data_IF_841227527880
#
_entry.id   IF_841227527880
#
_cell.length_a   1.000
_cell.length_b   1.000
_cell.length_c   1.000
_cell.angle_alpha   90.00
_cell.angle_beta   90.00
_cell.angle_gamma   90.00
#
_symmetry.space_group_name_H-M   'P 1'
#
loop_
_entity.id
_entity.type
_entity.pdbx_description
1 polymer ?
#
# COMPACT_ATOMS: atom_id res chain seq x y z
N UNK A 1 7.13 2.94 18.17
CA UNK A 1 7.75 3.05 16.87
C UNK A 1 8.50 4.96 17.21
N UNK A 2 9.60 4.75 17.25
CA UNK A 2 10.59 6.06 16.83
C UNK A 2 10.20 6.74 15.85
N UNK A 3 9.96 7.74 16.54
CA UNK A 3 9.59 8.77 15.14
C UNK A 3 10.48 9.36 14.33
N UNK A 4 10.16 9.48 13.35
CA UNK A 4 11.10 9.55 11.99
C UNK A 4 11.63 11.33 12.02
N UNK A 5 12.91 10.92 12.32
CA UNK A 5 13.48 12.37 12.86
C UNK A 5 13.95 13.25 11.92
N UNK A 6 13.78 14.14 10.56
CA UNK A 6 14.39 15.07 10.12
C UNK A 6 14.89 15.89 10.37
N UNK A 7 16.14 16.44 9.69
CA UNK A 7 16.55 18.19 9.87
C UNK A 7 15.48 18.92 9.63
N UNK A 8 15.15 19.86 10.89
CA UNK A 8 14.29 21.27 10.61
C UNK A 8 13.41 20.86 11.11
N UNK A 9 12.56 19.61 11.26
CA UNK A 9 11.54 19.54 11.88
C UNK A 9 11.48 18.91 13.30
N UNK A 10 10.92 19.80 14.20
CA UNK A 10 10.86 19.53 15.98
C UNK A 10 10.29 18.12 15.69
N UNK A 11 10.89 17.86 16.76
CA UNK A 11 10.91 15.95 17.15
C UNK A 11 8.88 15.80 17.66
N UNK A 12 8.92 16.85 18.34
CA UNK A 12 7.23 16.09 18.66
C UNK A 12 6.08 16.70 16.99
N UNK A 13 6.56 17.43 15.88
CA UNK A 13 6.08 16.70 14.88
C UNK A 13 6.56 15.55 13.81
N UNK A 14 7.31 14.83 14.44
CA UNK A 14 7.75 13.89 13.50
C UNK A 14 7.07 12.80 13.23
N UNK A 15 6.95 12.20 12.03
CA UNK A 15 6.26 11.52 11.51
C UNK A 15 6.39 9.71 11.99
N UNK A 16 5.15 9.32 12.38
CA UNK A 16 5.17 7.95 13.58
C UNK A 16 4.87 6.80 12.69
N UNK A 17 4.03 7.60 11.33
CA UNK A 17 3.71 6.23 10.41
C UNK A 17 2.57 6.68 9.58
N UNK A 18 2.10 5.58 8.98
CA UNK A 18 0.48 5.95 7.97
C UNK A 18 -0.56 6.00 9.38
N UNK A 19 -1.31 6.59 9.47
CA UNK A 19 -2.62 6.74 10.14
C UNK A 19 -3.78 5.40 9.28
N UNK A 20 -4.74 5.92 9.88
CA UNK A 20 -5.94 4.98 8.85
C UNK A 20 -6.04 5.39 7.92
N UNK A 21 -6.77 4.22 7.26
CA UNK A 21 -6.70 4.25 5.80
C UNK A 21 -8.74 3.65 5.02
N UNK A 22 -9.03 4.55 4.26
CA UNK A 22 -10.20 4.66 4.21
C UNK A 22 -10.53 4.26 2.74
N UNK A 23 -11.39 2.87 2.49
CA UNK A 23 -11.82 2.24 1.25
C UNK A 23 -13.31 2.19 1.39
N UNK A 24 -13.38 3.44 0.30
CA UNK A 24 -14.63 3.56 -0.22
C UNK A 24 -15.52 2.50 -1.23
N UNK A 25 -15.87 1.57 -1.05
CA UNK A 25 -16.75 0.56 -1.52
C UNK A 25 -17.92 0.41 -1.70
N UNK A 26 -18.14 -0.21 -2.96
CA UNK A 26 -19.79 -0.87 -3.50
C UNK A 26 -20.04 -2.21 -2.35
N UNK A 27 -18.89 -2.93 -2.75
CA UNK A 27 -19.23 -4.44 -1.84
C UNK A 27 -18.42 -4.24 -0.47
N UNK A 28 -19.25 -4.32 0.23
CA UNK A 28 -18.05 -3.93 1.60
C UNK A 28 -17.87 -5.69 2.30
N UNK A 29 -18.68 -6.87 1.85
CA UNK A 29 -18.39 -7.87 2.63
C UNK A 29 -17.06 -8.70 1.70
N UNK A 30 -16.87 -9.07 0.68
CA UNK A 30 -15.62 -9.22 0.08
C UNK A 30 -14.44 -8.90 0.65
N UNK A 31 -14.57 -7.39 0.65
CA UNK A 31 -13.40 -6.62 0.88
C UNK A 31 -12.71 -6.69 2.39
N UNK A 32 -14.03 -6.82 3.13
CA UNK A 32 -14.13 -6.94 4.97
C UNK A 32 -13.54 -8.65 4.53
N UNK A 33 -13.73 -9.84 4.20
CA UNK A 33 -13.18 -10.99 4.17
C UNK A 33 -11.76 -11.28 3.54
N UNK A 34 -11.63 -10.82 2.83
CA UNK A 34 -10.12 -10.57 2.74
C UNK A 34 -8.95 -10.02 3.64
N UNK A 35 -9.85 -8.34 4.18
CA UNK A 35 -8.61 -8.50 5.31
C UNK A 35 -8.89 -8.92 6.59
N UNK A 36 -9.70 -9.96 6.81
CA UNK A 36 -9.91 -11.13 7.86
C UNK A 36 -9.04 -12.57 7.42
N UNK A 37 -9.35 -12.46 6.24
CA UNK A 37 -9.11 -14.60 5.92
C UNK A 37 -7.61 -14.34 5.67
N UNK A 38 -6.75 -12.94 4.99
CA UNK A 38 -5.80 -12.94 4.46
C UNK A 38 -4.63 -11.87 5.00
N UNK A 39 -5.17 -11.01 5.71
CA UNK A 39 -4.10 -10.52 6.24
C UNK A 39 -4.30 -9.80 8.26
N UNK A 40 -5.21 -10.70 8.53
CA UNK A 40 -5.42 -10.96 10.21
C UNK A 40 -5.69 -10.24 10.94
N UNK A 41 -6.67 -8.83 9.99
CA UNK A 41 -7.63 -7.95 10.32
C UNK A 41 -8.94 -8.52 11.75
N UNK A 42 -8.75 -7.83 12.17
CA UNK A 42 -10.44 -7.88 12.52
C UNK A 42 -11.10 -6.93 13.06
N UNK A 43 -12.53 -7.67 12.59
CA UNK A 43 -14.17 -5.98 12.66
C UNK A 43 -13.26 -5.59 14.56
N UNK A 44 -13.44 -4.37 14.91
CA UNK A 44 -12.95 -3.38 15.63
C UNK A 44 -14.50 -3.28 16.06
N UNK A 45 -15.09 -1.99 15.45
CA UNK A 45 -16.57 -1.26 15.78
C UNK A 45 -17.19 -0.77 14.31
N UNK A 46 -18.49 -0.39 14.59
CA UNK A 46 -19.06 -0.16 13.24
C UNK A 46 -19.80 1.27 13.84
N UNK A 47 -19.66 2.33 12.79
CA UNK A 47 -20.61 3.78 12.90
C UNK A 47 -20.63 3.92 11.82
N UNK A 48 -21.63 5.76 11.86
CA UNK A 48 -21.37 6.55 10.55
C UNK A 48 -20.78 7.21 10.32
N UNK A 49 -20.10 7.78 9.05
CA UNK A 49 -19.67 8.35 8.83
C UNK A 49 -20.17 9.80 7.28
N UNK A 50 -20.65 10.80 8.33
CA UNK A 50 -21.90 11.46 7.67
C UNK A 50 -23.33 10.42 7.55
N UNK A 51 -23.52 10.34 6.15
CA UNK A 51 -24.76 9.03 6.18
C UNK A 51 -24.31 7.43 5.75
N UNK A 52 -22.93 7.46 5.51
CA UNK A 52 -22.45 6.24 5.38
C UNK A 52 -22.17 5.24 6.33
N UNK A 53 -22.27 3.94 5.95
CA UNK A 53 -21.90 2.87 7.22
C UNK A 53 -20.33 2.87 6.99
N UNK A 54 -20.05 2.66 8.23
CA UNK A 54 -18.17 2.15 8.48
C UNK A 54 -18.44 1.11 9.16
N UNK A 55 -17.20 -0.15 8.66
CA UNK A 55 -17.04 -1.04 9.61
C UNK A 55 -15.42 -0.82 9.95
N UNK A 56 -14.66 -0.84 10.62
CA UNK A 56 -13.67 -0.57 11.06
C UNK A 56 -13.33 -1.87 11.75
N UNK A 57 -11.47 -1.44 11.04
CA UNK A 57 -10.77 -3.22 11.27
C UNK A 57 -9.23 -2.59 11.59
N UNK A 58 -8.80 -3.52 12.54
CA UNK A 58 -7.78 -3.71 13.70
C UNK A 58 -6.83 -4.64 13.16
N UNK A 59 -5.48 -4.36 13.04
CA UNK A 59 -4.54 -5.75 13.69
C UNK A 59 -3.54 -5.28 14.87
N UNK A 60 -4.14 -5.99 15.83
CA UNK A 60 -4.29 -6.08 17.05
C UNK A 60 -2.58 -5.92 17.67
N UNK A 61 -1.70 -7.17 16.46
CA UNK A 61 -0.40 -7.33 17.57
C UNK A 61 0.47 -5.84 16.66
N UNK A 62 -0.15 -4.54 16.58
CA UNK A 62 1.09 -3.47 16.31
C UNK A 62 0.09 -2.75 16.95
N UNK A 63 1.26 -1.47 17.84
CA UNK A 63 1.67 -1.01 18.71
C UNK A 63 0.82 0.88 17.90
N UNK A 64 0.74 1.02 16.75
CA UNK A 64 0.43 1.60 16.20
C UNK A 64 -0.65 0.62 15.39
N UNK A 65 -2.09 1.06 15.67
CA UNK A 65 -3.50 0.22 15.25
C UNK A 65 -3.55 0.94 13.53
N UNK A 66 -2.92 0.21 12.77
CA UNK A 66 -3.28 0.21 11.75
C UNK A 66 -4.55 0.12 11.61
N UNK A 67 -5.64 1.34 10.97
CA UNK A 67 -6.96 1.49 10.81
C UNK A 67 -7.14 1.27 9.57
N UNK A 68 -8.14 0.44 9.17
CA UNK A 68 -8.60 0.36 7.69
C UNK A 68 -10.19 0.64 8.27
N UNK A 69 -10.61 1.76 7.55
CA UNK A 69 -12.20 2.19 7.80
C UNK A 69 -12.85 1.92 6.59
N UNK A 70 -13.41 0.87 6.15
CA UNK A 70 -14.15 0.02 5.43
C UNK A 70 -15.98 0.97 4.66
N UNK A 71 -15.88 2.23 3.93
CA UNK A 71 -16.82 2.75 3.87
C UNK A 71 -17.93 2.04 3.13
N UNK A 72 -19.15 2.10 3.47
CA UNK A 72 -20.16 1.57 2.17
C UNK A 72 -20.69 2.43 1.60
N UNK A 73 -20.70 2.53 0.13
CA UNK A 73 -21.07 3.48 -1.03
C UNK A 73 -21.57 2.44 -2.47
N UNK A 74 -22.86 2.23 -1.82
CA UNK A 74 -24.05 1.57 -2.94
C UNK A 74 -23.96 2.03 -4.29
N UNK A 75 -24.10 3.76 -4.40
CA UNK A 75 -23.92 4.60 -5.68
C UNK A 75 -23.17 4.64 -6.67
N UNK A 76 -21.74 4.90 -5.68
CA UNK A 76 -19.60 4.47 -6.86
C UNK A 76 -19.95 4.01 -7.67
N UNK A 77 -19.29 3.80 -8.74
CA UNK A 77 -18.97 2.78 -9.37
C UNK A 77 -17.47 1.90 -8.64
N UNK A 78 -17.28 0.94 -9.20
CA UNK A 78 -16.11 -0.11 -8.50
C UNK A 78 -15.22 0.93 -9.07
N UNK A 79 -13.62 0.86 -8.26
CA UNK A 79 -12.38 1.56 -8.99
C UNK A 79 -12.07 1.16 -10.23
N UNK A 80 -11.29 2.40 -10.68
CA UNK A 80 -10.55 2.73 -12.00
C UNK A 80 -9.58 3.66 -11.55
N UNK A 81 -8.21 2.96 -12.08
CA UNK A 81 -6.86 3.28 -12.22
C UNK A 81 -6.97 4.96 -13.14
N UNK A 82 -6.53 6.46 -12.65
CA UNK A 82 -6.62 7.30 -13.13
C UNK A 82 -5.87 8.35 -12.28
N UNK A 83 -6.00 9.09 -13.05
CA UNK A 83 -5.48 10.34 -12.69
C UNK A 83 -6.10 11.20 -11.18
N UNK A 84 -5.22 11.65 -10.41
CA UNK A 84 -5.68 11.86 -8.96
C UNK A 84 -6.18 10.66 -8.30
N UNK A 85 -6.20 9.10 -8.35
CA UNK A 85 -6.52 8.46 -7.68
C UNK A 85 -5.23 7.51 -7.08
N UNK A 86 -5.73 7.00 -5.95
CA UNK A 86 -4.43 6.05 -5.42
C UNK A 86 -4.61 4.63 -6.06
N UNK A 87 -3.24 4.19 -6.34
CA UNK A 87 -2.88 3.52 -7.24
C UNK A 87 -3.19 1.81 -6.64
N UNK A 88 -2.70 1.85 -5.00
CA UNK A 88 -2.78 0.60 -4.57
C UNK A 88 -3.38 1.00 -2.65
N UNK A 89 -3.08 -0.23 -2.27
CA UNK A 89 -2.60 -0.22 -0.97
C UNK A 89 -1.51 -1.51 -1.00
N UNK A 90 -0.86 -1.57 -0.10
CA UNK A 90 0.68 -2.52 0.53
C UNK A 90 0.03 -2.54 1.78
N UNK A 91 0.06 -4.17 2.03
CA UNK A 91 0.33 -4.90 2.97
C UNK A 91 1.60 -5.31 3.25
N UNK A 92 2.42 -5.45 4.10
CA UNK A 92 3.55 -6.14 4.65
C UNK A 92 3.22 -7.56 5.11
N UNK A 93 3.94 -8.67 4.52
CA UNK A 93 4.57 -9.71 4.75
C UNK A 93 5.90 -10.16 6.29
N UNK A 94 5.60 -10.68 6.73
CA UNK A 94 7.29 -11.32 7.39
C UNK A 94 8.38 -11.18 6.42
N UNK A 95 7.70 -12.25 5.61
CA UNK A 95 9.21 -12.81 4.60
C UNK A 95 8.13 -13.57 3.53
N UNK A 96 8.72 -14.29 2.84
CA UNK A 96 8.25 -14.49 1.31
C UNK A 96 7.84 -15.88 1.16
N UNK A 97 8.32 -16.26 2.78
CA UNK A 97 7.20 -17.64 3.12
C UNK A 97 5.29 -17.32 3.11
N UNK A 98 5.72 -16.51 3.81
CA UNK A 98 4.09 -15.63 4.05
C UNK A 98 3.73 -15.36 2.55
N UNK A 99 4.35 -14.82 1.83
CA UNK A 99 3.55 -14.07 0.41
C UNK A 99 3.79 -15.23 -0.59
N UNK A 100 4.53 -16.09 -0.26
CA UNK A 100 3.88 -17.21 -1.55
C UNK A 100 2.28 -18.36 -0.62
N UNK A 101 2.19 -18.44 0.42
CA UNK A 101 1.18 -18.89 0.97
C UNK A 101 -0.55 -18.03 0.95
N UNK A 102 -0.20 -16.68 0.92
CA UNK A 102 -0.90 -16.10 0.48
C UNK A 102 -1.47 -16.12 -0.72
N UNK A 103 -0.17 -16.18 -1.77
CA UNK A 103 -0.42 -15.98 -3.38
C UNK A 103 -0.88 -17.50 -3.90
N UNK A 104 -0.81 -18.23 -2.69
CA UNK A 104 -1.55 -19.28 -3.39
C UNK A 104 -3.43 -19.52 -2.49
N UNK A 105 -3.39 -18.85 -1.65
CA UNK A 105 -4.62 -18.24 -1.45
C UNK A 105 -5.46 -17.79 -2.12
N UNK A 106 -4.63 -16.21 -2.92
CA UNK A 106 -5.36 -15.66 -3.98
C UNK A 106 -5.73 -16.06 -5.26
N UNK A 107 -4.74 -17.21 -5.48
CA UNK A 107 -4.77 -18.27 -6.67
C UNK A 107 -5.98 -19.21 -6.77
N UNK A 108 -6.21 -20.07 -5.45
CA UNK A 108 -7.30 -20.86 -5.44
C UNK A 108 -8.89 -19.95 -5.55
N UNK A 109 -8.63 -19.06 -4.94
CA UNK A 109 -9.82 -18.05 -5.15
C UNK A 109 -10.04 -17.47 -6.53
N UNK A 110 -9.11 -18.20 -7.64
CA UNK A 110 -9.53 -17.01 -9.04
C UNK A 110 -9.13 -15.25 -9.15
N UNK A 111 -8.58 -15.08 -7.95
CA UNK A 111 -8.05 -13.46 -7.69
C UNK A 111 -7.43 -13.25 -9.30
N UNK A 112 -7.86 -12.10 -10.23
CA UNK A 112 -7.00 -11.71 -11.52
C UNK A 112 -5.60 -11.08 -10.54
N UNK A 113 -4.28 -12.17 -10.42
CA UNK A 113 -3.11 -11.24 -9.99
C UNK A 113 -1.74 -11.65 -10.79
N UNK A 114 -1.03 -10.66 -10.56
CA UNK A 114 0.52 -10.46 -11.27
C UNK A 114 1.32 -11.88 -10.73
N UNK A 115 1.23 -12.91 -10.12
CA UNK A 115 1.68 -13.54 -9.36
C UNK A 115 3.32 -13.15 -8.88
N UNK A 116 4.21 -13.64 -7.92
CA UNK A 116 5.03 -13.11 -7.26
C UNK A 116 6.42 -12.28 -8.21
N UNK A 117 6.56 -11.20 -7.85
CA UNK A 117 8.09 -10.49 -8.58
C UNK A 117 8.70 -9.90 -8.15
N UNK A 118 9.74 -10.17 -8.33
CA UNK A 118 10.80 -9.74 -7.84
C UNK A 118 11.28 -7.61 -7.86
N UNK A 119 10.98 -7.02 -7.35
CA UNK A 119 11.06 -5.21 -7.49
C UNK A 119 12.24 -4.63 -7.24
N UNK A 120 13.26 -5.64 -7.05
CA UNK A 120 14.83 -5.59 -6.59
C UNK A 120 15.05 -5.33 -5.12
N UNK A 121 14.18 -4.16 -4.58
CA UNK A 121 14.13 -3.80 -2.98
C UNK A 121 13.02 -4.75 -2.32
N UNK A 122 12.03 -5.26 -2.72
CA UNK A 122 10.88 -5.99 -2.15
C UNK A 122 10.83 -7.35 -3.16
N UNK A 123 10.20 -8.33 -2.75
CA UNK A 123 9.12 -9.14 -3.87
C UNK A 123 7.94 -8.57 -3.33
N UNK A 124 7.17 -8.88 -3.85
CA UNK A 124 5.29 -8.31 -4.20
C UNK A 124 4.53 -9.01 -5.15
N UNK A 125 3.63 -9.35 -4.06
CA UNK A 125 2.38 -9.82 -5.51
C UNK A 125 0.91 -8.97 -5.61
N UNK A 126 0.57 -8.51 -6.63
CA UNK A 126 -0.74 -7.80 -6.73
C UNK A 126 -2.17 -8.79 -7.28
N UNK A 127 -3.06 -8.13 -6.49
CA UNK A 127 -4.26 -8.76 -6.81
C UNK A 127 -5.30 -7.73 -6.77
N UNK A 128 -6.46 -7.72 -7.88
CA UNK A 128 -7.80 -6.87 -7.30
C UNK A 128 -8.77 -7.68 -6.82
N UNK A 129 -8.97 -7.03 -5.85
CA UNK A 129 -10.43 -7.62 -4.43
C UNK A 129 -11.47 -6.82 -5.74
N UNK A 130 -13.07 -7.70 -5.68
CA UNK A 130 -14.42 -7.28 -5.73
C UNK A 130 -14.83 -6.18 -6.70
N UNK A 131 -14.14 -4.90 -5.70
CA UNK A 131 -14.73 -3.43 -5.91
C UNK A 131 -13.20 -2.78 -6.87
N UNK A 132 -12.88 -3.77 -7.47
CA UNK A 132 -11.77 -3.83 -8.25
C UNK A 132 -10.54 -2.59 -7.73
N UNK A 133 -10.23 -2.71 -6.32
CA UNK A 133 -8.92 -2.14 -5.38
C UNK A 133 -7.89 -2.52 -5.54
N UNK A 134 -6.91 -2.37 -6.13
CA UNK A 134 -5.55 -3.01 -6.35
C UNK A 134 -5.08 -3.50 -4.96
N UNK A 135 -4.77 -4.21 -4.54
CA UNK A 135 -3.99 -5.00 -3.14
C UNK A 135 -2.85 -5.35 -3.61
N UNK A 136 -1.20 -4.80 -2.67
CA UNK A 136 -0.42 -5.37 -3.04
C UNK A 136 0.33 -6.13 -1.54
N UNK A 137 0.73 -7.11 -2.15
CA UNK A 137 1.42 -7.69 -0.61
C UNK A 137 3.15 -7.61 -0.59
N UNK A 138 3.21 -7.41 -0.01
CA UNK A 138 4.79 -7.16 0.05
C UNK A 138 5.96 -7.69 0.69
N UNK A 139 7.17 -7.97 0.57
CA UNK A 139 8.16 -8.39 1.98
C UNK A 139 8.54 -7.07 2.51
N UNK A 140 9.29 -7.23 3.86
CA UNK A 140 10.40 -6.45 4.33
C UNK A 140 11.36 -5.79 2.83
N UNK A 141 11.74 -4.26 3.05
CA UNK A 141 12.84 -4.31 2.26
C UNK A 141 14.11 -4.87 2.04
N UNK A 142 14.80 -5.22 1.25
CA UNK A 142 16.32 -5.99 1.53
C UNK A 142 17.16 -5.19 1.53
N UNK A 143 17.39 -5.57 3.25
CA UNK A 143 18.33 -4.41 3.55
C UNK A 143 20.24 -4.47 3.51
N UNK A 144 20.51 -5.09 1.75
CA UNK A 144 21.60 -4.39 1.60
C UNK A 144 21.50 -3.35 0.31
N UNK A 145 19.96 -3.18 0.13
CA UNK A 145 20.41 -2.08 -1.20
C UNK A 145 20.03 -0.74 -0.22
N UNK A 146 20.91 0.12 -0.56
CA UNK A 146 20.81 1.59 -0.33
C UNK A 146 20.17 2.13 -0.91
N UNK A 147 18.52 1.77 -1.29
CA UNK A 147 17.43 2.83 -1.65
C UNK A 147 17.24 4.12 -1.73
N UNK A 148 17.57 4.72 -0.27
CA UNK A 148 17.56 6.13 -0.06
C UNK A 148 18.97 6.68 -0.09
N UNK A 149 18.75 7.70 -0.89
CA UNK A 149 20.14 8.34 -1.80
C UNK A 149 20.26 8.84 -0.62
N UNK A 150 21.73 9.74 -0.58
CA UNK A 150 22.52 10.72 1.13
C UNK A 150 20.87 11.39 1.00
N UNK A 151 21.07 12.46 2.03
CA UNK A 151 20.34 13.29 1.87
C UNK A 151 20.84 14.22 1.44
N UNK A 152 20.18 15.33 0.78
CA UNK A 152 20.29 16.09 -0.12
C UNK A 152 20.06 17.56 0.19
N UNK A 153 20.45 18.58 0.46
CA UNK A 153 19.45 19.56 1.01
C UNK A 153 18.35 20.78 -0.18
N UNK A 154 18.83 19.88 -1.41
CA UNK A 154 17.88 20.08 -2.54
C UNK A 154 17.48 19.13 -3.14
N UNK A 155 16.06 18.92 -3.70
CA UNK A 155 15.26 18.16 -4.08
C UNK A 155 15.48 18.05 -5.44
N UNK A 156 16.44 18.83 -6.30
CA UNK A 156 16.84 18.91 -7.79
C UNK A 156 18.30 18.32 -7.67
N UNK A 157 18.62 17.91 -6.68
CA UNK A 157 20.47 17.40 -6.76
C UNK A 157 19.99 15.66 -6.44
N UNK A 158 18.61 15.51 -5.85
CA UNK A 158 18.38 14.17 -5.80
C UNK A 158 17.99 12.76 -7.30
N UNK A 159 19.24 11.97 -7.25
CA UNK A 159 18.91 11.60 -8.72
C UNK A 159 17.98 10.94 -8.91
N UNK A 160 17.17 10.88 -10.24
CA UNK A 160 16.23 9.31 -10.44
C UNK A 160 16.34 8.18 -10.01
N UNK A 161 16.48 7.83 -9.15
CA UNK A 161 16.47 5.92 -8.69
C UNK A 161 15.81 4.79 -9.68
N UNK A 162 15.98 4.24 -10.61
CA UNK A 162 15.12 3.30 -11.50
C UNK A 162 15.65 1.71 -10.83
N UNK A 163 14.81 0.92 -10.42
CA UNK A 163 15.22 -0.56 -10.87
C UNK A 163 16.00 -1.23 -11.99
N UNK A 164 16.97 -1.92 -12.11
CA UNK A 164 17.50 -2.02 -13.42
C UNK A 164 16.67 -2.60 -14.77
N UNK A 165 15.77 -2.70 -14.18
CA UNK A 165 14.74 -3.66 -15.39
C UNK A 165 14.25 -2.50 -16.26
N UNK A 166 14.21 -0.58 -15.40
CA UNK A 166 13.54 -0.13 -16.05
C UNK A 166 15.02 0.91 -16.57
N UNK A 167 16.46 0.71 -16.43
CA UNK A 167 17.07 1.47 -16.88
C UNK A 167 17.52 2.07 -18.54
N UNK A 168 16.82 0.47 -19.31
CA UNK A 168 16.63 0.56 -20.42
C UNK A 168 15.46 1.79 -20.97
N UNK A 169 14.74 1.82 -20.19
CA UNK A 169 13.67 3.24 -20.76
C UNK A 169 13.92 4.46 -19.48
N UNK A 170 15.45 5.00 -19.18
CA UNK A 170 15.66 5.96 -17.97
C UNK A 170 15.37 6.90 -18.99
N UNK A 171 15.75 7.47 -19.94
CA UNK A 171 15.95 8.35 -21.13
C UNK A 171 14.16 8.76 -20.95
N UNK A 172 13.55 8.20 -21.34
CA UNK A 172 11.64 8.36 -21.64
C UNK A 172 11.16 8.79 -20.43
N UNK A 173 11.86 8.16 -19.54
CA UNK A 173 11.20 8.45 -18.09
C UNK A 173 11.74 9.39 -17.42
N UNK A 174 12.25 10.04 -17.39
CA UNK A 174 13.02 11.32 -17.64
C UNK A 174 12.62 12.45 -18.06
N UNK A 175 12.65 12.26 -19.59
CA UNK A 175 11.53 13.18 -20.08
C UNK A 175 10.18 13.17 -19.74
N UNK A 176 9.38 12.21 -19.47
CA UNK A 176 8.48 12.35 -18.80
C UNK A 176 8.10 12.91 -17.66
N UNK A 177 8.96 12.82 -17.05
CA UNK A 177 8.84 13.12 -15.36
C UNK A 177 9.41 14.59 -14.95
N UNK A 178 9.91 15.12 -16.30
CA UNK A 178 10.30 16.70 -16.69
C UNK A 178 8.89 17.23 -16.28
N UNK A 179 8.38 17.60 -15.60
CA UNK A 179 7.32 18.33 -15.14
C UNK A 179 8.45 19.65 -14.92
N UNK A 180 8.55 20.68 -15.63
CA UNK A 180 8.94 21.94 -14.76
C UNK A 180 7.21 22.31 -14.39
N UNK A 181 7.89 22.44 -12.94
CA UNK A 181 6.51 23.69 -11.94
C UNK A 181 7.35 24.33 -12.37
#
# INVERSE_FOLDING_TARGET
MDPFITEGIPEEYAILGIGDIHLRVRYTEPTQKILEDYYGFKKYNKFKFYDRKVTLFRFEENLFKHEIHIIEDKDSAVERNGVGGIHHIAFGVKDIEDLKELQEKIEEKNYFNSGIKNREFMISSYFREANHLLFETATPLIKDKKIIPEQKNNFDEIPLFLPKFLENRRERIEKNINFKF
#
